data_IF_495425723057
#
_entry.id   IF_495425723057
#
_cell.length_a   1.000
_cell.length_b   1.000
_cell.length_c   1.000
_cell.angle_alpha   90.00
_cell.angle_beta   90.00
_cell.angle_gamma   90.00
#
_symmetry.space_group_name_H-M   'P 1'
#
loop_
_entity.id
_entity.type
_entity.pdbx_description
1 polymer ?
#
# COMPACT_ATOMS: atom_id res chain seq x y z
N UNK A 1 33.32 6.40 9.24
CA UNK A 1 33.31 5.27 9.78
C UNK A 1 32.83 4.45 8.88
N UNK A 2 33.52 2.74 9.21
CA UNK A 2 32.93 1.85 8.28
C UNK A 2 31.31 1.17 8.96
N UNK A 3 30.23 1.16 8.15
CA UNK A 3 29.52 0.80 9.25
C UNK A 3 29.57 -0.48 9.73
N UNK A 4 29.27 -0.69 11.12
CA UNK A 4 29.43 -2.03 11.31
C UNK A 4 28.95 -3.20 10.31
N UNK A 5 29.63 -4.61 10.40
CA UNK A 5 28.70 -5.32 9.80
C UNK A 5 27.54 -6.03 10.69
N UNK A 6 26.14 -5.47 10.25
CA UNK A 6 25.13 -6.32 10.99
C UNK A 6 24.66 -7.47 10.99
N UNK A 7 24.61 -8.34 11.61
CA UNK A 7 24.30 -9.38 11.43
C UNK A 7 23.51 -9.92 10.27
N UNK A 8 23.82 -11.15 9.42
CA UNK A 8 22.95 -11.54 8.14
C UNK A 8 21.77 -12.05 8.78
N UNK A 9 21.48 -12.41 10.09
CA UNK A 9 20.37 -12.92 10.58
C UNK A 9 18.82 -12.19 10.67
N UNK A 10 18.35 -13.15 9.34
CA UNK A 10 16.92 -12.96 9.35
C UNK A 10 15.85 -13.23 10.65
N UNK A 11 16.44 -14.06 11.50
CA UNK A 11 15.52 -14.12 12.75
C UNK A 11 15.54 -13.48 13.49
N UNK A 12 16.76 -12.94 13.70
CA UNK A 12 17.40 -11.65 14.48
C UNK A 12 16.68 -10.57 14.27
N UNK A 13 16.84 -10.14 12.86
CA UNK A 13 16.13 -8.77 12.17
C UNK A 13 14.71 -8.92 12.99
N UNK A 14 13.91 -9.79 12.62
CA UNK A 14 12.79 -9.58 12.97
C UNK A 14 12.05 -9.68 14.04
N UNK A 15 12.90 -10.70 15.02
CA UNK A 15 12.90 -9.88 16.67
C UNK A 15 12.91 -9.13 17.32
N UNK A 16 13.64 -7.93 16.24
CA UNK A 16 13.97 -6.34 16.58
C UNK A 16 12.76 -5.96 16.70
N UNK A 17 12.22 -4.99 17.37
CA UNK A 17 11.03 -3.95 17.26
C UNK A 17 11.56 -3.28 16.07
N UNK A 18 10.54 -3.06 15.28
CA UNK A 18 10.93 -1.92 14.23
C UNK A 18 9.58 -1.17 14.23
N UNK A 19 9.70 0.19 13.67
CA UNK A 19 8.78 1.31 13.01
C UNK A 19 8.51 1.02 11.39
N UNK A 20 7.39 0.73 10.99
CA UNK A 20 7.45 1.40 9.36
C UNK A 20 6.75 2.36 8.89
N UNK A 21 7.89 3.05 8.54
CA UNK A 21 7.53 4.90 7.99
C UNK A 21 6.78 4.99 6.66
N UNK A 22 6.63 3.84 5.60
CA UNK A 22 6.83 3.99 4.22
C UNK A 22 6.53 3.01 3.57
N UNK A 23 5.17 2.76 3.78
CA UNK A 23 4.72 1.25 2.72
C UNK A 23 3.22 2.14 2.32
N UNK A 24 3.06 1.93 0.66
CA UNK A 24 2.45 2.28 0.11
C UNK A 24 1.39 0.91 -0.10
N UNK A 25 -0.35 1.38 0.49
CA UNK A 25 -0.92 0.29 0.17
C UNK A 25 -1.32 -0.52 -1.02
N UNK A 26 -1.30 0.98 -2.13
CA UNK A 26 -1.86 0.69 -3.42
C UNK A 26 -0.62 -0.28 -4.38
N UNK A 27 0.20 -0.39 -4.02
CA UNK A 27 1.64 -1.32 -4.27
C UNK A 27 1.66 -3.06 -3.38
N UNK A 28 2.03 -3.11 -2.54
CA UNK A 28 1.93 -3.43 -1.61
C UNK A 28 1.52 -5.06 -1.34
N UNK A 29 0.39 -5.58 -2.13
CA UNK A 29 -0.56 -6.56 -2.29
C UNK A 29 0.64 -7.66 -1.68
N UNK A 30 -0.05 -8.74 -1.22
CA UNK A 30 0.45 -10.24 -1.37
C UNK A 30 0.21 -10.58 -2.57
N UNK A 31 1.11 -11.61 -3.29
CA UNK A 31 1.11 -11.92 -4.71
C UNK A 31 -0.46 -12.83 -4.60
N UNK A 32 -0.84 -14.01 -3.78
CA UNK A 32 -1.89 -14.44 -3.72
C UNK A 32 -3.20 -13.78 -3.46
N UNK A 33 -3.59 -12.79 -2.96
CA UNK A 33 -4.45 -11.75 -2.98
C UNK A 33 -4.81 -11.02 -3.76
N UNK A 34 -3.71 -10.61 -4.84
CA UNK A 34 -3.98 -10.18 -5.78
C UNK A 34 -4.11 -11.12 -6.90
N UNK A 35 -4.03 -12.13 -7.37
CA UNK A 35 -3.83 -13.16 -8.14
C UNK A 35 -6.12 -13.55 -7.51
N UNK A 36 -6.24 -13.70 -5.90
CA UNK A 36 -7.71 -13.31 -5.87
C UNK A 36 -8.65 -12.54 -6.18
N UNK A 37 -8.26 -11.23 -6.30
CA UNK A 37 -9.02 -9.53 -6.43
C UNK A 37 -8.71 -9.48 -7.92
N UNK A 38 -7.60 -10.03 -8.82
CA UNK A 38 -7.79 -9.82 -9.98
C UNK A 38 -8.48 -10.70 -10.82
N UNK A 39 -8.72 -12.08 -10.67
CA UNK A 39 -9.57 -13.47 -10.75
C UNK A 39 -10.88 -12.55 -10.62
N UNK A 40 -11.50 -11.96 -9.79
CA UNK A 40 -12.78 -11.48 -9.52
C UNK A 40 -12.84 -10.11 -10.47
N UNK A 41 -12.38 -9.44 -10.64
CA UNK A 41 -12.42 -8.33 -11.32
C UNK A 41 -11.96 -8.49 -13.18
N UNK A 42 -11.24 -9.60 -12.95
CA UNK A 42 -11.39 -9.85 -14.86
C UNK A 42 -9.67 -9.40 -15.44
N UNK A 43 -8.89 -8.64 -13.94
CA UNK A 43 -7.92 -7.86 -14.58
C UNK A 43 -6.87 -8.93 -14.77
N UNK A 44 -6.50 -8.97 -16.31
CA UNK A 44 -5.13 -9.67 -16.48
C UNK A 44 -4.09 -9.81 -15.97
N UNK A 45 -3.22 -10.94 -15.11
CA UNK A 45 -1.87 -10.62 -14.49
C UNK A 45 -1.25 -11.06 -15.36
N UNK A 46 0.23 -11.03 -15.48
CA UNK A 46 1.67 -12.01 -16.18
C UNK A 46 1.62 -12.91 -15.45
N UNK A 47 0.92 -13.55 -14.51
CA UNK A 47 1.39 -15.03 -13.91
C UNK A 47 0.03 -15.54 -14.04
N UNK A 48 -0.26 -16.90 -13.79
CA UNK A 48 -1.26 -17.41 -12.78
C UNK A 48 -1.43 -18.68 -11.68
N UNK A 49 0.49 -17.87 -11.21
CA UNK A 49 0.39 -18.31 -9.53
C UNK A 49 1.17 -17.22 -9.04
N UNK A 50 0.93 -17.71 -7.57
CA UNK A 50 1.27 -16.69 -6.91
C UNK A 50 3.01 -16.35 -6.57
N UNK A 51 3.88 -17.60 -6.92
CA UNK A 51 5.33 -17.69 -6.35
C UNK A 51 6.17 -16.61 -7.87
N UNK A 52 5.08 -17.11 -9.06
CA UNK A 52 5.90 -16.70 -10.68
C UNK A 52 5.18 -15.25 -10.78
N UNK A 53 4.58 -14.76 -9.97
CA UNK A 53 3.88 -12.87 -9.66
C UNK A 53 4.92 -12.31 -8.94
N UNK A 54 5.33 -12.99 -8.07
CA UNK A 54 5.89 -12.99 -6.68
C UNK A 54 7.47 -12.37 -7.44
N UNK A 55 7.60 -13.49 -7.79
CA UNK A 55 8.79 -13.18 -9.21
C UNK A 55 9.34 -12.16 -10.52
N UNK A 56 7.84 -11.79 -10.97
CA UNK A 56 7.86 -11.01 -11.89
C UNK A 56 7.72 -9.67 -10.77
N UNK A 57 7.22 -9.24 -10.13
CA UNK A 57 7.34 -7.97 -9.03
C UNK A 57 8.74 -7.92 -8.49
N UNK A 58 9.19 -8.57 -8.12
CA UNK A 58 10.71 -8.73 -7.50
C UNK A 58 11.67 -8.12 -8.78
N UNK A 59 11.92 -8.53 -9.94
CA UNK A 59 12.66 -8.21 -11.13
C UNK A 59 12.07 -6.48 -11.26
N UNK A 60 11.16 -6.63 -11.19
CA UNK A 60 10.80 -4.76 -11.67
C UNK A 60 11.08 -4.02 -10.64
N UNK A 61 11.31 -4.42 -9.21
CA UNK A 61 11.50 -3.56 -8.30
C UNK A 61 13.07 -3.63 -7.65
N UNK A 62 13.81 -4.55 -8.67
CA UNK A 62 15.43 -4.60 -8.36
C UNK A 62 16.47 -4.01 -9.59
N UNK A 63 14.74 -3.57 -10.55
CA UNK A 63 15.44 -3.17 -11.84
C UNK A 63 16.21 -1.83 -12.33
N UNK A 64 16.12 -1.12 -10.21
CA UNK A 64 16.52 0.25 -10.92
C UNK A 64 16.29 1.32 -11.23
N UNK A 65 15.11 1.17 -11.82
CA UNK A 65 13.70 2.06 -13.08
C UNK A 65 12.95 2.61 -11.75
N UNK A 66 12.86 3.53 -11.96
CA UNK A 66 11.41 3.93 -11.27
C UNK A 66 10.54 3.45 -12.57
N UNK A 67 10.24 4.33 -13.74
CA UNK A 67 8.97 3.58 -14.68
C UNK A 67 9.04 2.15 -14.82
N UNK A 68 10.01 1.19 -14.75
CA UNK A 68 10.05 -0.46 -14.44
C UNK A 68 9.23 -0.41 -13.26
N UNK A 69 9.46 -0.15 -11.94
CA UNK A 69 8.75 -0.08 -10.66
C UNK A 69 6.99 0.02 -10.57
N UNK A 70 6.86 0.83 -11.60
CA UNK A 70 5.84 1.71 -11.53
C UNK A 70 4.97 1.02 -12.42
N UNK A 71 5.21 -0.10 -13.43
CA UNK A 71 4.35 -1.02 -14.15
C UNK A 71 3.80 -1.81 -13.18
N UNK A 72 4.08 -2.14 -11.68
CA UNK A 72 3.77 -2.88 -10.97
C UNK A 72 1.80 -2.68 -10.49
N UNK A 73 1.64 -0.88 -10.52
CA UNK A 73 0.79 -0.38 -10.21
C UNK A 73 -0.39 -0.57 -11.29
N UNK A 74 0.04 -0.60 -12.59
CA UNK A 74 -1.57 -1.15 -13.55
C UNK A 74 -1.85 -1.89 -13.44
N UNK A 75 -1.30 -2.86 -12.48
CA UNK A 75 -1.61 -4.33 -11.93
C UNK A 75 -2.33 -4.16 -10.82
N UNK A 76 -2.10 -3.68 -9.73
CA UNK A 76 -2.52 -3.52 -8.21
C UNK A 76 -3.71 -2.79 -8.53
N UNK A 77 -3.86 -1.53 -8.73
CA UNK A 77 -4.49 -0.49 -8.81
C UNK A 77 -6.20 -0.84 -9.43
N UNK A 78 -6.23 -1.70 -10.47
CA UNK A 78 -7.32 -2.11 -10.86
C UNK A 78 -7.80 -3.08 -10.31
N UNK A 79 -6.90 -4.07 -9.62
CA UNK A 79 -7.02 -5.53 -8.82
C UNK A 79 -8.00 -5.15 -7.50
N UNK A 80 -7.59 -3.89 -6.99
CA UNK A 80 -8.06 -3.25 -5.98
C UNK A 80 -9.46 -2.22 -5.73
N UNK A 81 -10.21 -2.43 -7.21
CA UNK A 81 -11.12 -1.44 -7.75
C UNK A 81 -12.61 -1.97 -6.86
N UNK A 82 -12.73 -2.04 -5.64
CA UNK A 82 -13.57 -2.62 -4.86
C UNK A 82 -13.42 -1.85 -3.13
N UNK A 83 -14.13 -1.46 -2.54
CA UNK A 83 -14.17 -0.99 -0.76
C UNK A 83 -13.67 -2.06 0.10
N UNK A 84 -14.49 -3.60 -0.59
CA UNK A 84 -13.59 -4.09 0.39
C UNK A 84 -12.52 -4.91 0.44
N UNK A 85 -12.42 -4.92 -0.83
CA UNK A 85 -10.55 -5.30 -1.60
C UNK A 85 -9.34 -4.16 -0.84
N UNK A 86 -9.81 -2.97 -0.45
CA UNK A 86 -9.31 -1.69 0.12
C UNK A 86 -9.26 -2.06 1.22
N UNK A 87 -10.03 -2.50 2.27
CA UNK A 87 -9.78 -2.76 3.59
C UNK A 87 -9.44 -4.44 3.66
N UNK A 88 -9.38 -4.78 2.64
CA UNK A 88 -8.52 -6.28 2.23
C UNK A 88 -7.39 -6.47 2.74
N UNK A 89 -6.42 -5.47 1.76
CA UNK A 89 -5.13 -4.95 1.67
C UNK A 89 -4.42 -4.65 2.51
N UNK A 90 -5.73 -3.00 2.88
CA UNK A 90 -4.97 -2.42 4.51
C UNK A 90 -4.49 -3.35 5.60
N UNK A 91 -5.48 -4.18 6.35
CA UNK A 91 -5.48 -5.04 7.57
C UNK A 91 -4.11 -6.18 6.96
N UNK A 92 -3.87 -6.45 5.59
CA UNK A 92 -3.27 -7.62 5.54
C UNK A 92 -1.80 -7.24 5.41
N UNK A 93 -1.21 -6.08 4.87
CA UNK A 93 -0.48 -5.29 4.97
C UNK A 93 0.46 -4.54 6.74
N UNK A 94 -0.68 -4.81 7.32
CA UNK A 94 -0.08 -4.66 8.58
C UNK A 94 -0.58 -5.60 9.38
N UNK A 95 -1.08 -6.42 9.25
CA UNK A 95 -0.78 -8.10 10.03
C UNK A 95 0.63 -8.62 9.15
N UNK A 96 0.97 -8.24 8.29
CA UNK A 96 2.64 -8.74 7.37
C UNK A 96 3.82 -8.09 8.57
N UNK A 97 3.69 -6.64 8.94
CA UNK A 97 4.23 -5.70 9.12
C UNK A 97 4.78 -6.39 10.70
N UNK A 98 3.10 -6.43 11.41
CA UNK A 98 3.39 -7.32 12.77
C UNK A 98 4.01 -8.43 12.88
N UNK A 99 3.95 -9.42 11.90
CA UNK A 99 4.01 -10.63 11.71
C UNK A 99 5.86 -10.81 11.33
N UNK A 100 6.44 -9.64 10.81
CA UNK A 100 8.25 -8.75 10.80
C UNK A 100 8.27 -8.25 11.99
N UNK A 101 7.81 -7.86 13.30
CA UNK A 101 8.06 -7.25 14.27
C UNK A 101 8.43 -6.01 14.59
N UNK A 102 6.83 -5.45 13.80
CA UNK A 102 7.33 -4.28 13.35
C UNK A 102 5.90 -3.76 14.92
N UNK A 103 5.79 -2.45 15.19
CA UNK A 103 5.59 -2.34 16.70
C UNK A 103 4.76 -0.73 16.32
N UNK A 104 5.03 -0.34 15.39
CA UNK A 104 3.99 0.91 14.92
C UNK A 104 4.02 0.71 13.10
N UNK A 105 3.32 0.95 12.35
CA UNK A 105 3.12 1.25 11.33
C UNK A 105 2.33 2.70 10.61
N UNK A 106 3.05 3.15 9.79
CA UNK A 106 2.43 4.45 8.88
C UNK A 106 2.34 4.19 7.50
N UNK A 107 1.50 3.26 6.93
CA UNK A 107 1.12 3.05 5.77
C UNK A 107 0.21 4.47 5.12
N UNK A 108 0.61 4.45 3.65
CA UNK A 108 -0.06 5.21 2.61
C UNK A 108 -0.48 4.50 1.57
N UNK A 109 -1.48 6.03 0.94
CA UNK A 109 -2.63 5.32 -0.15
C UNK A 109 -2.84 6.90 -1.30
N UNK A 110 -2.93 6.94 -2.37
CA UNK A 110 -3.22 7.57 -2.78
C UNK A 110 -4.82 7.47 -3.20
N UNK A 111 -6.03 7.67 -2.44
CA UNK A 111 -6.97 7.29 -2.44
C UNK A 111 -7.70 7.71 -3.57
N UNK A 112 -7.85 8.87 -4.00
CA UNK A 112 -8.26 9.03 -5.27
C UNK A 112 -8.51 7.95 -6.68
N UNK A 113 -6.99 7.24 -6.71
CA UNK A 113 -6.82 6.80 -7.81
C UNK A 113 -7.85 5.25 -8.08
N UNK A 114 -8.95 5.23 -7.51
CA UNK A 114 -10.30 4.61 -7.41
C UNK A 114 -11.99 5.66 -8.17
N UNK A 115 -11.50 6.70 -8.08
CA UNK A 115 -12.71 7.60 -8.53
C UNK A 115 -12.71 7.46 -9.60
N UNK A 116 -12.12 7.24 -10.71
CA UNK A 116 -12.80 6.59 -11.76
C UNK A 116 -13.84 5.49 -11.88
N UNK A 117 -13.53 4.41 -10.87
CA UNK A 117 -14.22 3.01 -10.86
C UNK A 117 -15.51 3.52 -10.05
N UNK A 118 -15.98 4.93 -9.47
CA UNK A 118 -16.89 5.04 -8.93
C UNK A 118 -16.61 5.44 -6.88
N UNK A 119 -15.37 4.46 -6.31
CA UNK A 119 -15.10 4.76 -5.02
C UNK A 119 -14.48 6.11 -4.78
N UNK A 120 -15.46 6.89 -3.97
CA UNK A 120 -14.68 8.12 -3.22
C UNK A 120 -13.75 8.28 -2.62
N UNK A 121 -13.57 9.09 -2.71
CA UNK A 121 -11.90 9.48 -1.74
C UNK A 121 -12.13 9.21 -0.16
N UNK A 122 -13.39 9.56 0.11
CA UNK A 122 -13.68 9.71 1.37
C UNK A 122 -14.22 7.84 1.76
N UNK A 123 -14.94 6.98 1.34
CA UNK A 123 -15.02 5.89 1.21
C UNK A 123 -13.44 4.87 0.92
N UNK A 124 -12.47 5.26 0.07
CA UNK A 124 -11.49 4.25 0.06
C UNK A 124 -10.94 4.70 1.18
N UNK A 125 -10.52 6.38 1.93
CA UNK A 125 -9.73 6.81 3.20
C UNK A 125 -10.22 5.56 4.61
N UNK A 126 -12.14 5.38 4.24
CA UNK A 126 -12.75 4.59 5.33
C UNK A 126 -12.33 3.40 5.73
N UNK A 127 -12.45 2.37 4.40
CA UNK A 127 -12.16 1.45 3.67
C UNK A 127 -10.82 0.97 4.50
N UNK A 128 -9.52 1.98 3.90
CA UNK A 128 -8.32 1.45 4.51
C UNK A 128 -7.84 1.37 5.87
N UNK A 129 -8.71 2.58 6.57
CA UNK A 129 -8.52 2.83 7.72
C UNK A 129 -9.55 1.63 8.47
N UNK A 130 -10.53 1.02 8.06
CA UNK A 130 -10.90 0.16 8.78
C UNK A 130 -10.27 -1.46 8.24
N UNK A 131 -9.39 -1.72 7.08
CA UNK A 131 -8.24 -2.36 7.23
C UNK A 131 -7.49 -2.43 8.35
N UNK A 132 -6.90 -1.51 8.11
CA UNK A 132 -5.56 -1.05 9.45
C UNK A 132 -6.56 -1.37 10.93
N UNK A 133 -7.53 -0.82 11.13
CA UNK A 133 -7.86 -1.14 12.91
C UNK A 133 -8.18 -2.50 13.18
N UNK A 134 -8.17 -3.50 12.13
CA UNK A 134 -8.63 -4.65 11.90
C UNK A 134 -7.03 -5.30 12.56
N UNK A 135 -5.89 -5.01 12.59
CA UNK A 135 -4.94 -5.39 12.99
C UNK A 135 -4.76 -5.11 14.36
N UNK A 136 -3.65 -5.88 15.31
CA UNK A 136 -3.34 -5.25 16.78
C UNK A 136 -2.21 -4.13 16.56
N UNK A 137 -1.52 -4.04 15.06
CA UNK A 137 -0.34 -3.36 15.25
C UNK A 137 -0.73 -1.47 15.02
N UNK A 138 -0.34 -1.08 15.94
CA UNK A 138 -0.63 0.35 16.35
C UNK A 138 -0.55 0.75 14.83
N UNK A 139 -1.31 1.68 13.98
CA UNK A 139 -1.05 2.09 12.68
C UNK A 139 -1.88 3.01 12.40
N UNK A 140 -1.45 3.82 11.22
CA UNK A 140 -1.93 5.00 10.88
C UNK A 140 -1.81 5.27 8.95
N UNK A 141 -2.93 6.04 8.81
CA UNK A 141 -2.82 5.87 7.14
C UNK A 141 -2.47 7.78 7.10
N UNK A 142 -1.26 7.70 5.80
CA UNK A 142 -0.75 9.12 4.87
C UNK A 142 -2.01 9.06 4.08
N UNK A 143 -2.36 10.07 3.94
CA UNK A 143 -3.69 10.17 2.27
C UNK A 143 -2.52 11.32 1.47
N UNK A 144 -2.02 9.94 0.20
CA UNK A 144 -1.98 11.12 -0.59
C UNK A 144 -2.01 11.79 -2.46
N UNK A 145 -2.00 12.52 -2.79
CA UNK A 145 -2.07 13.18 -3.59
C UNK A 145 -0.72 12.90 -4.67
N UNK A 146 -1.17 12.90 -5.81
CA UNK A 146 -0.35 12.58 -7.04
C UNK A 146 0.15 13.68 -7.81
N UNK A 147 1.32 14.17 -7.67
CA UNK A 147 1.72 15.44 -8.33
C UNK A 147 1.82 15.20 -10.10
N UNK A 148 1.47 14.41 -10.78
CA UNK A 148 0.61 14.04 -11.96
C UNK A 148 -0.82 14.50 -12.04
N UNK A 149 -1.34 14.70 -10.66
CA UNK A 149 -2.85 15.26 -11.24
C UNK A 149 -2.67 17.01 -11.09
N UNK A 150 -3.52 17.21 -11.60
CA UNK A 150 -4.08 18.99 -11.73
C UNK A 150 -4.34 19.57 -10.07
N UNK A 151 -3.64 20.63 -9.67
CA UNK A 151 -3.98 21.22 -7.98
C UNK A 151 -5.27 21.16 -7.26
N UNK A 152 -6.48 20.93 -8.11
CA UNK A 152 -8.04 20.82 -7.74
C UNK A 152 -8.01 19.25 -7.13
N UNK A 153 -7.28 18.47 -7.70
CA UNK A 153 -7.73 17.35 -7.91
C UNK A 153 -6.89 16.85 -6.22
N UNK A 154 -5.19 17.60 -6.63
CA UNK A 154 -4.89 17.36 -4.80
C UNK A 154 -5.22 18.05 -3.69
N UNK A 155 -5.95 19.09 -3.94
CA UNK A 155 -6.88 19.82 -2.53
C UNK A 155 -8.17 19.20 -2.90
N UNK A 156 -8.72 18.80 -3.47
CA UNK A 156 -9.72 17.42 -2.87
C UNK A 156 -9.46 16.28 -2.00
N UNK A 157 -8.21 16.34 -2.71
CA UNK A 157 -7.44 14.62 -1.01
C UNK A 157 -7.01 15.93 -0.11
N UNK A 158 -6.32 16.49 -0.27
CA UNK A 158 -5.89 17.17 0.83
C UNK A 158 -7.17 17.69 1.88
N UNK A 159 -8.67 18.09 1.69
CA UNK A 159 -9.39 18.08 2.15
C UNK A 159 -9.70 17.05 2.58
N UNK A 160 -10.11 16.00 2.18
CA UNK A 160 -10.37 14.21 2.68
C UNK A 160 -9.71 14.25 3.71
N UNK A 161 -7.93 14.20 3.46
CA UNK A 161 -7.54 14.02 4.66
C UNK A 161 -7.52 15.14 5.97
N UNK A 162 -8.13 16.11 5.80
CA UNK A 162 -7.91 16.72 7.28
C UNK A 162 -9.61 16.39 7.45
N UNK A 163 -10.51 15.96 6.62
CA UNK A 163 -11.80 15.53 7.30
C UNK A 163 -11.77 13.92 7.90
N UNK A 164 -11.04 13.76 8.00
CA UNK A 164 -10.35 12.31 8.39
C UNK A 164 -9.12 11.85 9.31
N UNK A 165 -8.91 13.32 9.41
CA UNK A 165 -7.77 13.91 10.71
C UNK A 165 -8.32 12.81 11.97
N UNK A 166 -7.26 12.58 12.67
CA UNK A 166 -7.40 12.19 14.19
C UNK A 166 -8.55 10.67 13.97
N UNK A 167 -9.12 10.44 12.70
CA UNK A 167 -9.87 9.13 13.04
C UNK A 167 -9.16 7.76 11.72
N UNK A 168 -7.91 8.00 12.03
CA UNK A 168 -6.73 7.01 11.78
C UNK A 168 -6.47 7.75 10.75
N UNK A 169 -6.36 8.63 10.04
CA UNK A 169 -5.54 9.52 9.23
C UNK A 169 -4.67 10.14 9.74
N UNK A 170 -3.36 9.80 9.81
CA UNK A 170 -1.93 10.98 10.51
C UNK A 170 -1.13 11.83 9.72
N UNK A 171 -1.62 11.97 8.47
CA UNK A 171 -0.82 12.40 7.50
C UNK A 171 -1.21 12.53 5.95
N UNK A 172 -0.59 13.81 5.82
CA UNK A 172 -0.67 14.07 4.08
C UNK A 172 0.38 14.25 3.29
N UNK A 173 0.60 13.37 2.20
CA UNK A 173 2.00 13.28 1.34
C UNK A 173 1.58 13.52 0.11
N UNK A 174 2.47 13.84 -1.37
CA UNK A 174 2.40 14.12 -2.30
C UNK A 174 3.11 13.39 -3.27
N UNK A 175 2.69 12.53 -3.86
CA UNK A 175 3.58 11.01 -4.19
C UNK A 175 3.21 11.05 -5.87
N UNK A 176 3.94 10.14 -6.33
CA UNK A 176 3.77 9.74 -8.17
C UNK A 176 4.91 10.20 -8.28
N UNK A 177 5.67 10.20 -10.00
CA UNK A 177 6.57 10.19 -10.40
C UNK A 177 6.85 11.59 -10.44
#
# INVERSE_FOLDING_TARGET
MPVPDLPRDAALARALPKVLLHEHLDGGLRPATLLALAHELGVALPAGDAATLEAWFRVRSNSGSLPAFLEGFDLTIPAMARVDALERVAFEAAEDALADGCVLGEFRCAADLWTPQGISIDAAIEALVAGLRRSSLPSGLIVCALRQRDARASEAVARAAVRHHGRGVVGFDLAGP
#
